data_IF_159757222265
#
_entry.id   IF_159757222265
#
_cell.length_a   1.000
_cell.length_b   1.000
_cell.length_c   1.000
_cell.angle_alpha   90.00
_cell.angle_beta   90.00
_cell.angle_gamma   90.00
#
_symmetry.space_group_name_H-M   'P 1'
#
loop_
_entity.id
_entity.type
_entity.pdbx_description
1 polymer ?
#
# COMPACT_ATOMS: atom_id res chain seq x y z
N UNK A 1 19.80 24.98 -29.48
CA UNK A 1 20.59 24.89 -30.53
C UNK A 1 22.04 25.81 -30.36
N UNK A 2 22.08 26.56 -29.39
CA UNK A 2 23.41 27.55 -29.42
C UNK A 2 24.50 26.74 -28.49
N UNK A 3 24.39 25.64 -27.96
CA UNK A 3 25.54 24.77 -27.36
C UNK A 3 26.14 23.91 -28.16
N UNK A 4 24.87 23.77 -29.55
CA UNK A 4 26.26 23.19 -30.68
C UNK A 4 26.73 23.90 -31.37
N UNK A 5 26.16 25.07 -31.56
CA UNK A 5 26.89 26.16 -32.04
C UNK A 5 28.51 26.58 -31.60
N UNK A 6 28.51 26.73 -30.81
CA UNK A 6 29.70 26.85 -29.65
C UNK A 6 30.16 25.65 -29.43
N UNK A 7 29.82 24.56 -29.28
CA UNK A 7 30.91 23.30 -29.74
C UNK A 7 31.27 23.19 -31.48
N UNK A 8 30.74 23.19 -32.54
CA UNK A 8 31.38 23.82 -33.87
C UNK A 8 32.50 25.16 -34.03
N UNK A 9 32.31 26.00 -33.11
CA UNK A 9 33.17 27.01 -33.07
C UNK A 9 34.01 26.75 -32.42
N UNK A 10 34.39 25.89 -31.33
CA UNK A 10 35.39 25.70 -30.75
C UNK A 10 36.19 24.54 -31.58
N UNK A 11 35.61 23.41 -32.42
CA UNK A 11 36.52 22.34 -33.07
C UNK A 11 36.53 23.16 -34.00
N UNK A 12 36.40 24.46 -34.63
CA UNK A 12 36.71 24.81 -35.97
C UNK A 12 38.14 25.25 -35.53
N UNK A 13 38.07 26.24 -34.55
CA UNK A 13 38.99 27.22 -33.90
C UNK A 13 40.79 26.56 -33.82
N UNK A 14 40.06 25.14 -32.97
CA UNK A 14 41.08 23.99 -32.97
C UNK A 14 41.70 23.68 -33.84
N UNK A 15 41.17 23.42 -35.09
CA UNK A 15 41.84 23.23 -36.53
C UNK A 15 42.51 24.37 -36.87
N UNK A 16 42.30 26.00 -36.82
CA UNK A 16 42.80 27.19 -37.62
C UNK A 16 43.92 26.82 -36.36
N UNK A 17 44.09 26.80 -35.17
CA UNK A 17 45.38 26.64 -34.59
C UNK A 17 46.13 25.79 -34.96
N UNK A 18 45.74 24.32 -35.46
CA UNK A 18 46.51 23.33 -35.90
C UNK A 18 47.56 23.73 -37.12
N UNK A 19 46.60 23.90 -37.70
CA UNK A 19 47.28 24.68 -39.68
C UNK A 19 48.22 25.86 -39.19
N UNK A 20 48.08 26.71 -38.17
CA UNK A 20 48.90 27.67 -38.13
C UNK A 20 50.49 27.19 -37.20
N UNK A 21 50.27 26.97 -36.47
CA UNK A 21 51.39 25.95 -36.22
C UNK A 21 52.10 25.01 -36.73
N UNK A 22 51.74 23.94 -38.27
CA UNK A 22 51.97 23.47 -39.53
C UNK A 22 52.62 24.65 -40.71
N UNK A 23 51.71 25.96 -40.52
CA UNK A 23 52.55 27.09 -41.28
C UNK A 23 53.55 27.54 -41.14
N UNK A 24 53.66 27.63 -39.47
CA UNK A 24 55.45 27.92 -38.67
C UNK A 24 56.02 27.42 -39.15
N UNK A 25 56.05 25.64 -38.70
CA UNK A 25 56.93 24.70 -39.11
C UNK A 25 57.75 24.68 -40.66
N UNK A 26 56.80 25.18 -41.35
CA UNK A 26 56.80 24.99 -42.92
C UNK A 26 57.62 26.79 -43.18
N UNK A 27 57.80 27.52 -41.96
CA UNK A 27 58.36 28.83 -42.40
C UNK A 27 58.10 29.65 -43.06
N UNK A 28 56.57 29.37 -43.39
CA UNK A 28 55.73 30.01 -45.06
C UNK A 28 55.31 31.45 -44.25
N UNK A 29 55.37 32.70 -45.19
CA UNK A 29 55.23 33.45 -45.22
C UNK A 29 53.68 34.46 -44.62
N UNK A 30 52.91 33.45 -45.37
CA UNK A 30 51.40 33.13 -44.94
C UNK A 30 51.24 33.20 -43.50
N UNK A 31 51.66 32.50 -42.72
CA UNK A 31 51.72 31.84 -41.10
C UNK A 31 51.10 33.59 -40.66
N UNK A 32 52.02 34.37 -40.64
CA UNK A 32 51.36 36.12 -40.23
C UNK A 32 49.73 35.71 -40.15
N UNK A 33 48.89 35.49 -41.30
CA UNK A 33 47.75 36.06 -41.93
C UNK A 33 47.17 35.18 -41.36
N UNK A 34 47.50 33.38 -40.97
CA UNK A 34 46.75 32.48 -40.56
C UNK A 34 46.64 32.70 -38.85
N UNK A 35 48.00 33.43 -38.01
CA UNK A 35 47.92 33.99 -36.77
C UNK A 35 46.83 34.92 -36.42
N UNK A 36 46.38 36.07 -37.22
CA UNK A 36 45.03 36.95 -37.20
C UNK A 36 43.74 36.21 -37.26
N UNK A 37 43.82 35.48 -37.97
CA UNK A 37 42.72 34.78 -38.24
C UNK A 37 42.45 33.96 -36.93
N UNK A 38 42.97 33.44 -36.73
CA UNK A 38 42.95 32.78 -35.42
C UNK A 38 42.66 32.89 -33.87
N UNK A 39 43.23 34.35 -34.00
CA UNK A 39 42.90 35.52 -32.65
C UNK A 39 41.49 35.90 -32.90
N UNK A 40 41.06 36.92 -34.55
CA UNK A 40 40.05 37.02 -34.80
C UNK A 40 38.53 35.89 -34.16
N UNK A 41 38.90 34.53 -34.59
CA UNK A 41 37.45 33.78 -34.18
C UNK A 41 38.12 33.33 -32.80
N UNK A 42 39.41 33.46 -31.80
CA UNK A 42 39.20 33.77 -30.08
C UNK A 42 37.95 34.62 -29.79
N UNK A 43 38.12 35.61 -30.01
CA UNK A 43 37.64 36.94 -29.98
C UNK A 43 36.30 37.01 -30.38
N UNK A 44 35.81 36.36 -30.84
CA UNK A 44 34.41 36.14 -31.89
C UNK A 44 33.84 35.07 -30.53
N UNK A 45 34.93 33.82 -30.50
CA UNK A 45 34.06 33.11 -29.47
C UNK A 45 34.06 33.77 -28.09
N UNK A 46 34.85 34.74 -27.62
CA UNK A 46 34.40 35.34 -26.70
C UNK A 46 33.15 36.10 -26.13
N UNK A 47 33.37 37.20 -27.52
CA UNK A 47 32.01 37.62 -27.90
C UNK A 47 30.95 37.07 -27.52
N UNK A 48 30.66 35.44 -28.10
CA UNK A 48 29.67 35.07 -27.89
C UNK A 48 29.27 34.36 -26.78
N UNK A 49 30.37 34.34 -26.27
CA UNK A 49 30.20 33.54 -24.57
C UNK A 49 29.85 34.77 -23.53
N UNK A 50 30.19 36.22 -23.79
CA UNK A 50 29.77 37.19 -23.22
C UNK A 50 28.02 37.36 -23.50
N UNK A 51 27.61 37.50 -24.57
CA UNK A 51 26.16 37.62 -25.10
C UNK A 51 25.36 36.58 -24.91
N UNK A 52 26.09 35.60 -24.04
CA UNK A 52 24.99 34.34 -24.03
C UNK A 52 23.75 34.69 -22.75
N UNK A 53 22.74 34.23 -23.42
CA UNK A 53 21.48 35.13 -21.97
C UNK A 53 21.76 34.45 -21.36
N UNK A 54 22.20 35.13 -19.61
CA UNK A 54 21.08 34.21 -18.22
C UNK A 54 20.98 33.58 -18.30
N UNK A 55 20.98 32.17 -18.11
CA UNK A 55 19.67 31.66 -18.11
C UNK A 55 19.21 31.97 -16.64
N UNK A 56 18.70 32.39 -16.54
CA UNK A 56 17.64 33.27 -15.18
C UNK A 56 16.86 32.18 -14.97
N UNK A 57 17.16 31.19 -14.58
CA UNK A 57 16.30 30.27 -13.70
C UNK A 57 15.03 30.43 -12.88
N UNK A 58 14.14 30.71 -12.94
CA UNK A 58 13.19 31.38 -12.15
C UNK A 58 13.43 30.65 -10.76
N UNK A 59 14.07 31.62 -9.56
CA UNK A 59 14.01 30.96 -8.36
C UNK A 59 12.86 30.83 -8.10
N UNK A 60 12.36 29.42 -7.97
CA UNK A 60 10.94 29.17 -7.74
C UNK A 60 10.91 29.23 -5.85
N UNK A 61 10.74 30.24 -5.62
CA UNK A 61 10.37 30.15 -3.73
C UNK A 61 8.92 29.75 -3.63
N UNK A 62 9.06 28.42 -3.91
CA UNK A 62 7.83 27.73 -3.08
C UNK A 62 8.00 27.63 -1.83
N UNK A 63 7.91 28.94 -1.31
CA UNK A 63 7.31 28.66 0.45
C UNK A 63 6.24 28.05 0.55
N UNK A 64 6.38 26.68 1.12
CA UNK A 64 4.98 26.15 1.68
C UNK A 64 3.95 26.73 2.37
N UNK A 65 3.35 27.35 1.56
CA UNK A 65 2.17 28.10 2.86
C UNK A 65 1.84 27.08 3.95
N UNK A 66 2.06 27.56 5.18
CA UNK A 66 2.22 26.72 6.03
C UNK A 66 0.17 26.06 6.48
N UNK A 67 -0.13 25.38 6.17
CA UNK A 67 -1.28 25.40 6.34
C UNK A 67 -2.50 25.77 7.56
N UNK A 68 -3.05 26.90 7.15
CA UNK A 68 -3.76 27.62 8.20
C UNK A 68 -4.61 26.19 8.75
N UNK A 69 -4.18 25.66 9.92
CA UNK A 69 -5.07 24.35 10.61
C UNK A 69 -5.49 25.30 11.44
N UNK A 70 -7.09 25.37 11.52
CA UNK A 70 -8.08 25.70 12.51
C UNK A 70 -7.84 24.60 13.65
N UNK A 71 -7.49 25.23 14.89
CA UNK A 71 -6.88 24.45 15.72
C UNK A 71 -8.47 23.49 16.33
N UNK A 72 -9.80 24.59 15.93
CA UNK A 72 -10.86 24.17 16.97
C UNK A 72 -11.52 22.93 15.65
N UNK A 73 -11.47 23.26 14.16
CA UNK A 73 -11.43 21.99 13.44
C UNK A 73 -10.53 20.58 13.63
N UNK A 74 -9.20 21.38 13.34
CA UNK A 74 -8.38 19.87 13.97
C UNK A 74 -9.00 19.50 14.98
N UNK A 75 -9.27 20.05 16.21
CA UNK A 75 -9.50 19.05 17.56
C UNK A 75 -10.98 18.68 17.04
N UNK A 76 -11.92 19.96 16.04
CA UNK A 76 -13.01 18.42 15.74
C UNK A 76 -12.74 17.22 15.02
N UNK A 77 -11.89 17.53 14.15
CA UNK A 77 -11.71 16.35 13.16
C UNK A 77 -11.32 15.07 13.72
N UNK A 78 -10.06 15.50 14.66
CA UNK A 78 -9.21 14.78 15.54
C UNK A 78 -9.90 14.21 16.76
N UNK A 79 -10.80 14.93 17.28
CA UNK A 79 -11.81 14.17 18.05
C UNK A 79 -12.80 13.31 17.50
N UNK A 80 -13.39 13.85 16.41
CA UNK A 80 -14.34 12.81 15.70
C UNK A 80 -13.83 11.20 14.87
N UNK A 81 -12.50 11.46 15.18
CA UNK A 81 -11.47 10.46 14.35
C UNK A 81 -10.82 9.55 15.64
N UNK A 82 -10.96 10.30 16.77
CA UNK A 82 -9.96 9.60 18.32
C UNK A 82 -10.91 8.47 18.93
N UNK A 83 -12.27 8.46 18.45
CA UNK A 83 -12.98 7.47 19.06
C UNK A 83 -13.49 6.69 18.09
N UNK A 84 -12.88 5.33 18.49
CA UNK A 84 -13.25 4.42 17.90
C UNK A 84 -12.92 3.13 16.59
N UNK A 85 -11.42 3.48 16.78
CA UNK A 85 -10.44 2.35 16.54
C UNK A 85 -10.03 1.39 17.69
N UNK A 86 -9.88 1.46 18.66
CA UNK A 86 -9.72 1.17 20.09
C UNK A 86 -11.14 0.02 20.38
N UNK A 87 -10.50 -1.34 20.28
CA UNK A 87 -11.69 -2.22 20.18
C UNK A 87 -11.68 -2.83 19.16
N UNK A 88 -11.60 -2.28 18.01
CA UNK A 88 -11.45 -2.48 16.23
C UNK A 88 -10.82 -3.75 15.86
N UNK A 89 -11.35 -4.47 14.80
CA UNK A 89 -10.07 -5.38 14.40
C UNK A 89 -9.94 -4.88 13.23
N UNK A 90 -8.59 -4.99 12.74
CA UNK A 90 -7.68 -4.45 11.99
C UNK A 90 -7.15 -5.77 10.90
N UNK A 91 -6.92 -5.39 9.46
CA UNK A 91 -6.31 -7.00 8.41
C UNK A 91 -4.85 -6.47 8.23
N UNK A 92 -3.89 -7.19 8.03
CA UNK A 92 -2.64 -6.75 7.64
C UNK A 92 -2.54 -6.61 5.91
N UNK A 93 -2.35 -5.62 5.31
CA UNK A 93 -1.86 -5.57 3.99
C UNK A 93 -1.12 -6.23 3.73
N UNK A 94 0.01 -5.96 4.16
CA UNK A 94 1.60 -5.81 3.58
C UNK A 94 1.62 -7.59 3.42
N UNK A 95 2.64 -7.97 3.03
CA UNK A 95 2.86 -9.60 2.90
C UNK A 95 3.20 -9.99 4.22
N UNK A 96 4.39 -9.13 4.58
CA UNK A 96 5.01 -8.84 6.24
C UNK A 96 4.86 -7.64 7.09
N UNK A 97 4.33 -7.73 8.26
CA UNK A 97 4.54 -6.63 8.74
C UNK A 97 4.82 -7.44 10.53
N UNK A 98 5.74 -6.18 10.40
CA UNK A 98 6.81 -6.13 11.99
C UNK A 98 6.05 -5.97 13.09
N UNK A 99 6.33 -6.82 14.21
CA UNK A 99 5.48 -5.73 15.63
C UNK A 99 6.75 -5.54 16.34
N UNK A 100 6.96 -4.49 16.48
CA UNK A 100 8.11 -4.05 17.40
C UNK A 100 7.45 -3.01 18.53
N UNK A 101 8.77 -3.37 19.60
CA UNK A 101 8.26 -2.93 21.35
C UNK A 101 8.12 -1.38 21.64
N UNK A 102 7.96 -1.02 20.66
CA UNK A 102 8.06 0.56 21.04
C UNK A 102 7.45 1.08 19.35
N UNK A 103 7.09 2.74 19.47
CA UNK A 103 7.17 3.63 18.36
C UNK A 103 8.18 3.64 17.72
N UNK A 104 8.95 2.89 17.27
CA UNK A 104 10.21 3.37 16.68
C UNK A 104 10.78 2.31 15.73
N UNK A 105 11.07 2.92 14.63
CA UNK A 105 11.68 1.36 13.73
C UNK A 105 12.66 1.05 13.83
N UNK A 106 13.55 2.21 15.20
CA UNK A 106 14.98 1.25 15.89
C UNK A 106 14.34 0.41 17.32
N UNK A 107 13.52 0.17 17.25
CA UNK A 107 12.84 -0.44 18.29
C UNK A 107 13.25 -1.79 18.43
N UNK A 108 13.44 -2.38 19.34
CA UNK A 108 13.53 -4.10 19.06
C UNK A 108 12.27 -4.55 18.23
N UNK A 109 12.36 -5.73 17.36
CA UNK A 109 11.32 -6.51 16.58
C UNK A 109 10.66 -7.39 17.57
N UNK A 110 9.68 -7.53 18.06
CA UNK A 110 9.17 -8.88 19.38
C UNK A 110 8.33 -9.66 18.33
N UNK A 111 7.86 -9.39 16.96
CA UNK A 111 7.24 -10.36 16.24
C UNK A 111 7.14 -9.95 14.76
N UNK A 112 6.62 -10.70 14.11
CA UNK A 112 6.35 -10.42 12.90
C UNK A 112 4.76 -11.53 12.32
N UNK A 113 3.91 -10.61 11.47
CA UNK A 113 2.98 -11.16 11.52
C UNK A 113 2.09 -10.88 9.85
N UNK A 114 1.62 -11.26 9.18
CA UNK A 114 1.75 -12.14 7.83
C UNK A 114 0.21 -11.42 7.63
N UNK A 115 -0.13 -11.29 6.16
CA UNK A 115 -1.05 -10.98 5.41
C UNK A 115 -2.29 -11.29 5.40
N UNK A 116 -3.13 -10.93 5.83
CA UNK A 116 -4.38 -11.63 6.15
C UNK A 116 -4.33 -11.75 7.31
N UNK A 117 -3.88 -11.49 8.49
CA UNK A 117 -4.16 -11.99 9.78
C UNK A 117 -4.76 -10.79 10.98
N UNK A 118 -5.85 -11.22 10.97
CA UNK A 118 -6.37 -10.20 11.54
C UNK A 118 -6.28 -9.82 13.26
N UNK A 119 -6.01 -8.47 13.75
CA UNK A 119 -5.15 -8.08 14.91
C UNK A 119 -5.80 -7.07 15.66
N UNK A 120 -6.46 -7.33 16.92
CA UNK A 120 -7.41 -6.21 17.64
C UNK A 120 -6.06 -4.99 18.09
N UNK A 121 -6.91 -3.62 17.89
CA UNK A 121 -6.21 -2.63 18.05
C UNK A 121 -6.38 -2.41 19.98
N UNK A 122 -5.38 -2.20 20.45
CA UNK A 122 -5.49 -2.15 21.86
C UNK A 122 -5.11 -0.74 22.42
N UNK A 123 -4.61 -0.04 21.20
CA UNK A 123 -4.11 2.10 21.89
C UNK A 123 -3.60 2.28 20.43
N UNK A 124 -4.26 3.79 20.58
CA UNK A 124 -3.89 4.52 19.57
C UNK A 124 -3.10 5.70 19.95
N UNK A 125 -2.02 6.42 19.81
CA UNK A 125 -1.30 7.28 20.00
C UNK A 125 -1.42 8.32 19.48
N UNK A 126 -1.25 9.36 20.09
CA UNK A 126 -1.56 10.77 18.99
C UNK A 126 -1.28 11.40 17.57
N UNK A 127 0.01 10.81 17.97
CA UNK A 127 0.60 11.04 16.45
C UNK A 127 0.06 9.84 15.48
N UNK A 128 -0.62 9.07 15.61
CA UNK A 128 -1.77 8.46 14.84
C UNK A 128 -0.76 7.36 13.51
N UNK A 129 0.17 7.53 13.39
CA UNK A 129 1.21 6.64 12.97
C UNK A 129 1.39 5.24 13.36
N UNK A 130 1.17 4.68 14.15
CA UNK A 130 1.26 3.58 15.05
C UNK A 130 0.22 3.58 15.73
N UNK A 131 -0.14 2.16 15.90
CA UNK A 131 -1.46 1.01 16.49
C UNK A 131 -0.50 0.09 17.73
N UNK A 132 -1.10 0.24 18.83
CA UNK A 132 -0.40 -1.24 20.04
C UNK A 132 -2.17 -1.99 19.30
N UNK A 133 -1.21 -3.05 18.92
CA UNK A 133 -1.99 -4.36 18.50
C UNK A 133 -2.29 -5.65 19.42
N UNK A 134 -2.48 -6.29 19.42
CA UNK A 134 -2.99 -7.45 20.20
C UNK A 134 -3.19 -8.91 19.36
N UNK A 135 -2.39 -9.69 18.81
CA UNK A 135 -2.48 -11.13 17.87
C UNK A 135 -3.26 -11.80 18.97
N UNK A 136 -3.91 -12.87 17.96
CA UNK A 136 -4.63 -13.79 18.67
C UNK A 136 -3.71 -14.60 19.70
N UNK A 137 -2.57 -14.87 19.07
CA UNK A 137 -1.92 -15.82 20.39
C UNK A 137 -1.31 -14.85 21.60
N UNK A 138 -2.03 -13.50 21.58
CA UNK A 138 -1.89 -12.76 22.81
C UNK A 138 -0.65 -11.95 22.93
N UNK A 139 0.34 -11.87 21.75
CA UNK A 139 1.66 -11.06 21.95
C UNK A 139 1.14 -9.82 21.29
N UNK A 140 1.66 -9.09 22.32
CA UNK A 140 1.15 -7.62 21.84
C UNK A 140 2.49 -6.47 21.73
N UNK A 141 2.47 -5.67 20.82
CA UNK A 141 3.11 -4.79 20.31
C UNK A 141 2.99 -3.06 19.46
N UNK A 142 3.66 -2.59 18.46
CA UNK A 142 3.15 -1.68 18.06
C UNK A 142 3.54 -1.82 16.19
N UNK A 143 2.69 -1.64 15.85
CA UNK A 143 2.64 -1.71 14.17
C UNK A 143 2.40 0.02 13.27
N UNK A 144 2.67 0.06 12.33
CA UNK A 144 2.28 1.44 11.44
C UNK A 144 1.51 0.96 10.90
N UNK A 145 0.09 2.15 11.50
CA UNK A 145 -1.17 2.35 10.40
C UNK A 145 -1.10 2.23 9.24
N UNK A 146 -0.41 2.42 8.36
CA UNK A 146 -0.54 2.67 7.03
C UNK A 146 -0.36 0.99 6.21
N UNK A 147 -0.14 0.32 7.47
CA UNK A 147 0.13 -1.33 6.30
C UNK A 147 -1.26 -2.36 7.34
N UNK A 148 -2.22 -1.79 7.41
CA UNK A 148 -3.20 -2.46 8.23
C UNK A 148 -4.56 -1.65 7.93
N UNK A 149 -5.57 -2.70 7.42
CA UNK A 149 -6.84 -1.98 7.17
C UNK A 149 -8.14 -2.21 7.99
N UNK A 150 -8.71 -1.19 8.47
CA UNK A 150 -9.97 -1.36 9.15
C UNK A 150 -11.22 -2.32 8.98
N UNK A 151 -11.94 -3.16 9.92
CA UNK A 151 -12.43 -4.21 9.36
C UNK A 151 -13.68 -3.84 10.13
N UNK A 152 -14.48 -2.70 8.95
CA UNK A 152 -15.69 -2.08 9.57
C UNK A 152 -17.06 -2.92 9.87
N UNK A 153 -16.97 -3.79 11.05
CA UNK A 153 -18.29 -4.54 11.20
C UNK A 153 -19.12 -3.31 11.13
N UNK A 154 -20.44 -4.15 10.25
CA UNK A 154 -21.61 -3.67 9.80
C UNK A 154 -22.35 -3.41 11.00
N UNK A 155 -22.09 -3.43 12.29
CA UNK A 155 -23.04 -4.10 13.36
C UNK A 155 -23.16 -2.30 13.92
N UNK A 156 -22.84 -0.74 13.25
CA UNK A 156 -22.66 -0.06 13.80
C UNK A 156 -24.18 1.10 13.50
N UNK A 157 -24.88 0.03 12.27
CA UNK A 157 -25.94 0.96 11.97
C UNK A 157 -27.57 0.74 12.39
N UNK A 158 -27.05 0.30 13.66
CA UNK A 158 -28.49 -0.15 14.13
C UNK A 158 -28.09 0.06 15.76
N UNK A 159 -27.97 1.33 16.41
CA UNK A 159 -28.29 1.53 17.86
C UNK A 159 -28.43 2.92 18.45
N UNK A 160 -29.19 3.38 17.10
CA UNK A 160 -29.44 5.10 18.09
C UNK A 160 -31.31 5.41 17.39
N UNK A 161 -31.71 4.04 17.11
CA UNK A 161 -32.96 3.93 16.80
C UNK A 161 -33.83 3.68 17.90
N UNK A 162 -33.37 3.24 18.93
CA UNK A 162 -33.88 2.44 20.14
C UNK A 162 -34.46 3.18 21.49
N UNK A 163 -34.56 4.25 21.11
CA UNK A 163 -34.91 5.71 22.17
C UNK A 163 -35.95 6.53 22.30
N UNK A 164 -37.00 6.34 21.45
CA UNK A 164 -38.15 6.71 21.54
C UNK A 164 -39.60 5.60 21.54
N UNK A 165 -40.59 5.53 22.08
CA UNK A 165 -41.64 4.78 22.32
C UNK A 165 -41.40 3.45 23.29
N UNK A 166 -41.58 3.04 24.17
CA UNK A 166 -43.00 3.46 24.49
C UNK A 166 -42.70 3.44 26.65
N UNK A 167 -43.19 4.05 27.20
CA UNK A 167 -43.38 4.08 28.69
C UNK A 167 -45.13 3.87 28.64
N UNK A 168 -45.75 2.58 29.09
CA UNK A 168 -46.41 2.52 30.14
C UNK A 168 -46.79 1.33 30.12
N UNK A 169 -47.10 0.08 31.43
CA UNK A 169 -47.77 -0.61 31.97
C UNK A 169 -48.20 -2.01 31.32
N UNK A 170 -47.82 -3.39 31.72
CA UNK A 170 -48.37 -3.79 32.64
C UNK A 170 -49.91 -4.69 32.57
N UNK A 171 -50.22 -5.61 32.89
CA UNK A 171 -50.22 -6.22 33.99
C UNK A 171 -50.49 -7.83 33.19
N UNK A 172 -49.76 -8.90 33.18
CA UNK A 172 -49.37 -10.22 34.11
C UNK A 172 -50.06 -11.67 33.75
N UNK A 173 -50.02 -12.69 33.91
CA UNK A 173 -50.63 -13.81 33.80
C UNK A 173 -50.74 -14.81 32.61
N UNK A 174 -50.58 -16.26 32.34
CA UNK A 174 -49.88 -17.13 33.12
C UNK A 174 -50.15 -18.18 31.77
N UNK A 175 -49.38 -19.44 32.25
CA UNK A 175 -48.64 -20.53 33.14
C UNK A 175 -47.38 -21.26 32.58
N UNK A 176 -47.12 -22.62 33.43
CA UNK A 176 -46.24 -23.23 33.00
C UNK A 176 -46.54 -24.86 32.42
N UNK A 177 -45.49 -25.24 31.64
CA UNK A 177 -45.49 -26.83 32.19
C UNK A 177 -44.71 -27.64 30.98
N UNK A 178 -43.67 -28.40 31.28
CA UNK A 178 -42.31 -28.95 30.34
C UNK A 178 -43.63 -30.12 29.29
N UNK A 179 -42.85 -30.56 28.00
CA UNK A 179 -42.73 -31.88 28.04
C UNK A 179 -41.12 -32.17 27.00
N UNK A 180 -40.38 -32.81 26.98
CA UNK A 180 -39.47 -34.06 26.48
C UNK A 180 -39.03 -34.13 24.75
N UNK A 181 -38.16 -33.63 23.93
CA UNK A 181 -36.92 -35.13 24.36
C UNK A 181 -35.80 -34.64 23.36
N UNK A 182 -34.44 -35.44 23.82
CA UNK A 182 -33.52 -35.60 23.20
C UNK A 182 -32.67 -35.08 22.23
N UNK A 183 -30.98 -34.99 22.15
CA UNK A 183 -29.76 -34.94 21.33
C UNK A 183 -29.94 -33.38 20.67
N UNK A 184 -28.83 -32.66 21.25
CA UNK A 184 -27.77 -32.99 20.36
C UNK A 184 -26.42 -31.95 20.76
N UNK A 185 -25.25 -32.22 21.13
CA UNK A 185 -24.32 -31.40 21.57
C UNK A 185 -23.01 -31.83 20.94
N UNK A 186 -22.36 -30.90 20.39
CA UNK A 186 -21.40 -30.47 20.18
C UNK A 186 -21.08 -29.61 18.54
N UNK A 187 -21.69 -28.17 18.86
CA UNK A 187 -21.35 -27.62 17.50
C UNK A 187 -21.08 -26.14 18.23
N UNK A 188 -19.80 -25.97 17.78
CA UNK A 188 -19.08 -24.42 18.21
C UNK A 188 -18.74 -23.93 16.56
N UNK A 189 -20.03 -23.40 16.04
CA UNK A 189 -20.17 -23.04 14.35
C UNK A 189 -19.96 -21.47 14.19
N UNK A 190 -18.73 -20.85 14.52
CA UNK A 190 -18.80 -19.78 14.01
C UNK A 190 -19.11 -19.06 12.85
N UNK A 191 -20.53 -18.40 12.86
CA UNK A 191 -20.93 -18.35 11.48
C UNK A 191 -20.17 -17.20 10.22
N UNK A 192 -19.86 -18.05 9.38
CA UNK A 192 -18.92 -17.21 8.40
C UNK A 192 -19.65 -17.34 6.99
N UNK A 193 -20.21 -16.41 6.34
CA UNK A 193 -21.41 -16.38 5.22
C UNK A 193 -20.49 -16.62 3.81
N UNK A 194 -20.81 -17.87 3.82
CA UNK A 194 -20.27 -18.54 2.49
C UNK A 194 -20.09 -20.22 2.69
N UNK A 195 -19.90 -20.95 3.96
CA UNK A 195 -19.59 -22.28 4.50
C UNK A 195 -20.70 -22.96 3.25
N UNK A 196 -20.60 -23.79 2.37
CA UNK A 196 -21.49 -24.60 1.49
C UNK A 196 -21.75 -24.40 0.12
N UNK A 197 -21.43 -22.88 -0.04
CA UNK A 197 -21.50 -22.27 -2.00
C UNK A 197 -20.53 -22.69 -2.55
N UNK A 198 -20.88 -23.49 -3.72
CA UNK A 198 -20.04 -23.74 -5.04
C UNK A 198 -19.73 -22.23 -5.58
N UNK A 199 -18.36 -23.35 -6.14
CA UNK A 199 -17.39 -22.03 -6.88
C UNK A 199 -16.73 -22.53 -7.86
N UNK A 200 -16.74 -21.49 -9.12
CA UNK A 200 -16.09 -22.21 -10.27
C UNK A 200 -14.80 -21.36 -10.43
N UNK A 201 -13.26 -22.42 -11.54
CA UNK A 201 -12.11 -21.87 -11.56
C UNK A 201 -12.09 -20.54 -12.92
N UNK A 202 -11.37 -19.30 -12.29
CA UNK A 202 -11.68 -18.85 -13.77
C UNK A 202 -10.11 -18.97 -14.67
N UNK A 203 -8.78 -19.64 -14.28
CA UNK A 203 -8.06 -19.65 -14.38
C UNK A 203 -7.90 -21.39 -15.31
N UNK A 204 -7.16 -21.03 -16.26
CA UNK A 204 -6.72 -22.67 -16.77
C UNK A 204 -6.11 -23.59 -15.81
N UNK A 205 -5.59 -23.05 -14.64
CA UNK A 205 -4.99 -23.83 -13.78
C UNK A 205 -4.67 -22.91 -12.11
N UNK A 206 -5.56 -23.73 -10.75
CA UNK A 206 -5.46 -22.63 -9.75
C UNK A 206 -4.61 -23.44 -8.90
N UNK A 207 -4.00 -22.98 -8.24
CA UNK A 207 -2.70 -23.92 -6.99
C UNK A 207 -3.56 -23.85 -6.13
N UNK A 208 -3.91 -24.88 -5.03
CA UNK A 208 -4.57 -25.21 -3.48
C UNK A 208 -3.25 -25.21 -2.67
N UNK A 209 -2.85 -24.76 -1.74
CA UNK A 209 -1.98 -23.94 -0.66
C UNK A 209 -2.65 -24.39 0.38
N UNK A 210 -1.79 -25.03 1.21
CA UNK A 210 -1.33 -25.38 2.70
C UNK A 210 -2.37 -24.63 3.62
N UNK A 211 -2.36 -22.80 3.55
CA UNK A 211 -2.52 -22.15 4.08
C UNK A 211 -3.03 -20.87 3.25
N UNK A 212 -3.39 -19.94 4.02
CA UNK A 212 -4.11 -18.31 3.28
C UNK A 212 -3.46 -17.61 2.54
N UNK A 213 -1.67 -18.09 1.83
CA UNK A 213 -1.02 -16.92 1.67
C UNK A 213 -0.04 -17.29 0.03
N UNK A 214 0.27 -16.12 -0.27
CA UNK A 214 1.09 -16.70 -1.91
C UNK A 214 2.42 -17.15 -1.70
N UNK A 215 2.90 -17.32 -0.35
CA UNK A 215 4.30 -18.25 0.08
C UNK A 215 4.03 -19.71 0.70
N UNK A 216 2.49 -19.77 0.97
CA UNK A 216 2.22 -21.11 1.62
C UNK A 216 2.59 -22.14 0.48
N UNK A 217 3.04 -23.55 1.02
CA UNK A 217 3.09 -25.08 0.40
C UNK A 217 2.31 -24.78 -1.28
N UNK A 218 2.28 -25.29 -2.08
CA UNK A 218 1.20 -26.01 -2.69
C UNK A 218 1.31 -27.45 -2.55
N UNK A 219 0.05 -27.28 -1.88
CA UNK A 219 -0.57 -28.87 -2.04
C UNK A 219 -1.36 -29.98 -3.12
N UNK A 220 -1.87 -29.50 -3.48
CA UNK A 220 -2.59 -29.26 -5.22
C UNK A 220 -2.87 -28.48 -6.17
N UNK A 221 -3.30 -28.60 -7.46
CA UNK A 221 -3.67 -27.94 -8.67
C UNK A 221 -5.30 -28.65 -9.02
N UNK A 222 -6.26 -27.26 -9.23
CA UNK A 222 -7.24 -27.53 -10.05
C UNK A 222 -7.24 -27.05 -11.55
N UNK A 223 -8.31 -27.21 -12.19
CA UNK A 223 -8.21 -26.94 -13.23
C UNK A 223 -8.96 -25.81 -13.54
N UNK A 224 -9.26 -25.08 -14.50
CA UNK A 224 -10.62 -23.87 -14.95
C UNK A 224 -11.35 -24.79 -15.64
N UNK A 225 -12.66 -24.27 -14.81
CA UNK A 225 -13.80 -24.42 -14.71
C UNK A 225 -14.39 -25.77 -13.80
N UNK A 226 -13.33 -26.03 -12.84
CA UNK A 226 -13.56 -26.93 -12.39
C UNK A 226 -14.83 -26.40 -10.89
N UNK A 227 -15.31 -27.52 -10.29
CA UNK A 227 -16.49 -26.51 -9.36
C UNK A 227 -15.34 -27.09 -7.52
N UNK A 228 -16.12 -25.99 -7.15
CA UNK A 228 -15.21 -26.10 -5.45
C UNK A 228 -16.08 -25.95 -4.75
N UNK A 229 -16.35 -26.80 -3.78
CA UNK A 229 -16.89 -26.50 -2.35
C UNK A 229 -16.32 -25.29 -1.57
N UNK A 230 -16.73 -24.55 -0.70
CA UNK A 230 -16.39 -23.63 0.08
C UNK A 230 -16.58 -23.99 1.53
N UNK A 231 -15.37 -24.31 2.22
CA UNK A 231 -15.45 -24.63 3.18
C UNK A 231 -15.32 -23.67 3.86
N UNK A 232 -15.01 -22.73 4.32
CA UNK A 232 -14.14 -21.62 5.01
C UNK A 232 -14.34 -20.38 4.12
N UNK A 233 -14.57 -19.08 4.11
CA UNK A 233 -14.66 -17.93 3.35
C UNK A 233 -14.46 -16.52 4.06
N UNK A 234 -13.13 -16.39 4.97
CA UNK A 234 -13.32 -15.21 5.76
C UNK A 234 -13.72 -14.21 5.20
N UNK A 235 -14.42 -13.28 6.22
CA UNK A 235 -14.87 -12.07 5.26
C UNK A 235 -13.58 -11.01 5.57
N UNK A 236 -12.97 -10.03 4.56
CA UNK A 236 -12.22 -9.31 4.61
C UNK A 236 -10.90 -9.80 4.17
N UNK A 237 -10.79 -11.58 3.74
CA UNK A 237 -9.62 -12.17 3.50
C UNK A 237 -9.71 -12.55 2.07
N UNK A 238 -8.45 -12.19 1.87
CA UNK A 238 -8.73 -12.46 -0.35
C UNK A 238 -8.58 -14.16 -0.42
N UNK A 239 -8.62 -14.82 0.26
CA UNK A 239 -8.62 -15.84 0.22
C UNK A 239 -9.85 -16.88 0.91
N UNK A 240 -9.82 -18.04 -0.02
CA UNK A 240 -11.22 -18.77 0.63
C UNK A 240 -10.75 -20.53 0.25
N UNK A 241 -10.96 -21.16 1.89
CA UNK A 241 -10.95 -22.26 1.69
C UNK A 241 -11.80 -23.50 1.24
N UNK A 242 -11.59 -24.09 0.37
CA UNK A 242 -11.99 -25.14 -0.57
C UNK A 242 -11.69 -26.76 -0.16
N UNK A 243 -12.69 -27.69 -0.70
CA UNK A 243 -12.76 -29.01 -0.70
C UNK A 243 -12.94 -29.26 -2.04
N UNK A 244 -12.33 -30.37 -2.91
CA UNK A 244 -12.50 -30.65 -4.23
C UNK A 244 -13.49 -32.12 -4.17
N UNK A 245 -14.24 -32.64 -5.11
CA UNK A 245 -14.49 -33.30 -4.72
C UNK A 245 -13.78 -34.91 -4.65
N UNK A 246 -12.36 -35.14 -4.84
CA UNK A 246 -11.45 -35.87 -4.88
C UNK A 246 -10.75 -35.78 -3.55
N UNK A 247 -11.88 -34.97 -2.44
CA UNK A 247 -11.26 -35.14 -1.06
C UNK A 247 -10.26 -33.53 -0.89
N UNK A 248 -9.50 -33.18 -1.76
CA UNK A 248 -8.41 -32.34 -1.32
C UNK A 248 -8.51 -31.11 -0.60
N UNK A 249 -8.56 -30.40 0.42
CA UNK A 249 -8.95 -29.27 1.63
C UNK A 249 -7.77 -28.46 0.80
N UNK A 250 -8.00 -27.42 0.92
CA UNK A 250 -6.76 -26.16 1.18
C UNK A 250 -7.63 -24.70 0.62
N UNK A 251 -6.55 -23.43 0.69
CA UNK A 251 -7.00 -22.40 0.50
C UNK A 251 -6.33 -22.24 -0.90
N UNK A 252 -7.40 -21.30 -1.61
CA UNK A 252 -7.80 -20.79 -2.72
C UNK A 252 -7.66 -19.30 -3.09
N UNK A 253 -6.95 -18.52 -3.36
CA UNK A 253 -7.24 -16.86 -3.93
C UNK A 253 -8.53 -16.78 -4.60
N UNK A 254 -9.56 -15.95 -3.47
CA UNK A 254 -10.74 -15.09 -3.42
C UNK A 254 -11.22 -14.82 -5.16
N UNK A 255 -10.10 -14.15 -6.09
CA UNK A 255 -10.08 -13.78 -6.85
C UNK A 255 -10.02 -14.21 -8.46
N UNK A 256 -9.43 -15.25 -8.10
CA UNK A 256 -9.61 -16.98 -9.37
C UNK A 256 -10.57 -17.47 -9.24
N UNK A 257 -11.55 -17.43 -8.64
CA UNK A 257 -12.72 -18.15 -8.41
C UNK A 257 -13.95 -17.63 -8.44
N UNK A 258 -15.07 -17.69 -9.25
CA UNK A 258 -16.58 -17.13 -9.50
C UNK A 258 -17.30 -18.02 -8.23
N UNK A 259 -18.41 -17.12 -7.77
CA UNK A 259 -19.15 -17.29 -6.89
C UNK A 259 -20.11 -17.99 -8.00
N UNK A 260 -20.86 -19.69 -7.98
CA UNK A 260 -21.97 -19.69 -8.13
C UNK A 260 -23.26 -19.02 -7.71
N UNK A 261 -24.64 -18.63 -8.50
CA UNK A 261 -25.47 -18.49 -8.00
C UNK A 261 -26.04 -19.71 -7.54
#
# INVERSE_FOLDING_TARGET
>A
MWSWMIIALISLTCLFCFISVMQLELKKSSAKVWIFFTCCLIVGVVITIMNLPSTVMPKYAYEPQKPQINLKELKAAENKIEVNLIGKRVVVKSSELYIWADKSFKAKVVGTVKSGEILKVIAVPPNHDWLKIQTGTGLTGWVVKSFVEVILDESEKQKEEDKAVEKDKAVEKDNAVEKDNAKDEDDNKSGTAGTGKKVRVKTSELFVRADSSYDAKVIGTVKGNDTLIILEAPVGLNWVKIKTDAGLTGWVAKNLVEFLP
#
